data_IF_966393260793
#
_entry.id   IF_966393260793
#
_cell.length_a   1.000
_cell.length_b   1.000
_cell.length_c   1.000
_cell.angle_alpha   90.00
_cell.angle_beta   90.00
_cell.angle_gamma   90.00
#
_symmetry.space_group_name_H-M   'P 1'
#
loop_
_entity.id
_entity.type
_entity.pdbx_description
1 polymer ?
#
# COMPACT_ATOMS: atom_id res chain seq x y z
N UNK A 1 21.38 9.86 -7.60
CA UNK A 1 21.20 8.14 -7.80
C UNK A 1 20.65 7.69 -7.56
N UNK A 2 19.97 7.56 -8.28
CA UNK A 2 18.93 6.27 -8.34
C UNK A 2 19.24 4.81 -7.59
N UNK A 3 18.86 4.42 -6.25
CA UNK A 3 19.65 3.31 -5.86
C UNK A 3 18.87 2.43 -6.29
N UNK A 4 19.65 1.23 -6.73
CA UNK A 4 19.11 0.03 -7.14
C UNK A 4 18.35 -0.99 -6.22
N UNK A 5 17.39 -1.45 -6.38
CA UNK A 5 16.46 -2.40 -5.30
C UNK A 5 16.92 -4.08 -5.32
N UNK A 6 17.67 -4.01 -4.41
CA UNK A 6 18.10 -5.60 -4.24
C UNK A 6 16.99 -6.83 -4.01
N UNK A 7 17.52 -7.52 -4.35
CA UNK A 7 17.05 -9.07 -4.12
C UNK A 7 16.53 -9.02 -2.48
N UNK A 8 17.31 -9.09 -1.87
CA UNK A 8 17.38 -8.84 -0.43
C UNK A 8 16.54 -7.66 0.22
N UNK A 9 16.56 -6.87 -0.15
CA UNK A 9 15.51 -5.62 0.01
C UNK A 9 14.12 -5.67 -0.49
N UNK A 10 13.91 -6.24 -1.52
CA UNK A 10 12.63 -6.81 -1.87
C UNK A 10 11.89 -8.30 -0.56
N UNK A 11 12.57 -9.00 -0.55
CA UNK A 11 12.58 -10.15 0.25
C UNK A 11 12.22 -9.49 2.05
N UNK A 12 12.67 -8.49 1.96
CA UNK A 12 12.46 -8.01 3.48
C UNK A 12 11.23 -7.04 3.40
N UNK A 13 10.92 -6.45 2.43
CA UNK A 13 9.51 -5.79 2.47
C UNK A 13 8.60 -6.19 2.11
N UNK A 14 8.49 -7.82 1.23
CA UNK A 14 7.74 -8.63 1.32
C UNK A 14 6.87 -9.17 2.40
N UNK A 15 7.93 -9.47 3.29
CA UNK A 15 7.59 -9.97 4.75
C UNK A 15 7.19 -8.99 5.62
N UNK A 16 8.36 -7.65 5.76
CA UNK A 16 7.20 -6.52 6.56
C UNK A 16 5.98 -6.24 6.22
N UNK A 17 5.80 -6.00 4.61
CA UNK A 17 4.32 -5.49 4.54
C UNK A 17 3.25 -5.69 5.02
N UNK A 18 3.24 -7.17 5.24
CA UNK A 18 1.95 -8.34 5.99
C UNK A 18 2.34 -7.78 7.69
N UNK A 19 3.14 -7.14 8.62
CA UNK A 19 3.12 -7.63 9.81
C UNK A 19 2.39 -5.87 10.18
N UNK A 20 2.09 -6.60 11.95
CA UNK A 20 1.35 -5.60 12.73
C UNK A 20 -0.22 -5.28 12.12
N UNK A 21 -0.34 -4.36 12.00
CA UNK A 21 -2.05 -4.30 11.69
C UNK A 21 -2.09 -4.90 10.65
N UNK A 22 -1.53 -5.38 9.75
CA UNK A 22 -1.68 -5.64 8.08
C UNK A 22 -1.66 -7.15 8.38
N UNK A 23 -1.40 -7.72 9.29
CA UNK A 23 -1.83 -9.15 9.57
C UNK A 23 -2.97 -9.56 9.50
N UNK A 24 -3.94 -8.57 10.54
CA UNK A 24 -5.31 -8.40 10.78
C UNK A 24 -6.13 -8.65 9.47
N UNK A 25 -5.27 -7.65 8.87
CA UNK A 25 -6.09 -7.48 7.59
C UNK A 25 -6.08 -8.35 6.44
N UNK A 26 -5.01 -9.36 6.90
CA UNK A 26 -4.65 -10.26 5.86
C UNK A 26 -4.48 -9.97 4.61
N UNK A 27 -3.74 -9.04 4.60
CA UNK A 27 -2.79 -8.11 3.17
C UNK A 27 -1.71 -8.81 2.99
N UNK A 28 -1.23 -9.39 1.75
CA UNK A 28 -0.29 -10.10 1.08
C UNK A 28 0.20 -9.61 0.25
N UNK A 29 1.54 -9.09 0.14
CA UNK A 29 2.58 -8.82 -1.21
C UNK A 29 2.58 -9.46 -2.27
N UNK A 30 2.72 -8.87 -3.36
CA UNK A 30 2.05 -9.89 -4.57
C UNK A 30 3.36 -9.69 -5.65
N UNK A 31 3.61 -8.64 -6.16
CA UNK A 31 5.00 -7.66 -6.53
C UNK A 31 5.34 -6.72 -6.22
N UNK A 32 6.57 -6.83 -6.39
CA UNK A 32 7.49 -5.69 -5.88
C UNK A 32 8.88 -4.92 -7.22
N UNK A 33 8.69 -3.95 -7.27
CA UNK A 33 9.49 -3.25 -8.45
C UNK A 33 9.78 -1.95 -7.42
N UNK A 34 10.95 -1.37 -8.44
CA UNK A 34 11.63 -0.02 -7.78
C UNK A 34 10.61 0.70 -8.30
N UNK A 35 9.59 1.72 -6.95
CA UNK A 35 8.87 2.36 -7.34
C UNK A 35 7.63 1.97 -7.51
N UNK A 36 7.11 0.77 -7.36
CA UNK A 36 5.92 -0.07 -8.00
C UNK A 36 5.97 -0.95 -6.39
N UNK A 37 4.41 -1.24 -6.17
CA UNK A 37 4.10 -2.38 -4.97
C UNK A 37 2.66 -2.30 -5.49
N UNK A 38 2.69 -4.34 -5.25
CA UNK A 38 1.23 -4.62 -5.72
C UNK A 38 0.91 -5.71 -4.41
N UNK A 39 -0.24 -5.32 -4.09
CA UNK A 39 -0.95 -6.23 -3.02
C UNK A 39 -2.12 -7.24 -3.25
N UNK A 40 -2.45 -7.71 -2.43
CA UNK A 40 -4.21 -8.68 -2.62
C UNK A 40 -4.53 -8.70 -1.53
N UNK A 41 -5.67 -9.04 -1.03
CA UNK A 41 -6.07 -9.51 0.21
C UNK A 41 -7.38 -10.57 -0.34
N UNK A 42 -7.63 -11.57 0.18
CA UNK A 42 -9.16 -12.77 0.06
C UNK A 42 -9.99 -11.69 1.11
N UNK A 43 -11.08 -11.70 0.79
CA UNK A 43 -11.95 -11.20 1.23
C UNK A 43 -12.92 -12.22 2.24
N UNK A 44 -12.83 -11.55 3.58
CA UNK A 44 -13.46 -12.48 4.28
C UNK A 44 -14.38 -11.96 4.86
N UNK A 45 -15.20 -12.30 6.11
CA UNK A 45 -16.02 -11.72 6.50
C UNK A 45 -15.43 -10.42 7.63
N UNK A 46 -14.73 -10.36 8.06
CA UNK A 46 -14.00 -9.14 8.28
C UNK A 46 -13.29 -7.91 7.80
N UNK A 47 -13.94 -7.96 6.55
CA UNK A 47 -13.43 -7.24 5.42
C UNK A 47 -14.88 -6.17 5.24
N UNK A 48 -15.64 -6.84 5.48
CA UNK A 48 -17.21 -6.46 5.10
C UNK A 48 -17.95 -5.41 6.02
N UNK A 49 -18.97 -4.91 5.59
CA UNK A 49 -19.78 -3.81 6.40
C UNK A 49 -20.83 -4.59 6.76
N UNK A 50 -21.53 -4.00 7.29
CA UNK A 50 -22.96 -4.72 7.87
C UNK A 50 -23.99 -5.16 6.60
N UNK A 51 -23.70 -4.77 5.77
CA UNK A 51 -24.64 -4.64 4.48
C UNK A 51 -24.10 -5.89 3.09
N UNK A 52 -22.80 -6.09 4.11
CA UNK A 52 -21.93 -7.36 3.06
C UNK A 52 -21.02 -6.86 1.94
N UNK A 53 -21.37 -5.31 1.61
CA UNK A 53 -20.26 -4.99 1.15
C UNK A 53 -19.17 -4.49 1.45
N UNK A 54 -17.63 -4.65 0.63
CA UNK A 54 -16.46 -4.84 1.42
C UNK A 54 -16.15 -3.08 2.21
N UNK A 55 -15.83 -3.00 3.19
CA UNK A 55 -15.60 -2.07 4.06
C UNK A 55 -14.98 -1.16 3.18
N UNK A 56 -14.98 0.30 3.27
CA UNK A 56 -14.57 1.57 2.68
C UNK A 56 -13.02 1.76 3.41
N UNK A 57 -12.73 1.41 4.75
CA UNK A 57 -12.03 1.56 5.49
C UNK A 57 -10.76 0.30 5.03
N UNK A 58 -11.35 -0.97 4.37
CA UNK A 58 -10.36 -2.16 3.79
C UNK A 58 -9.51 -1.18 2.60
N UNK A 59 -10.44 -0.63 1.97
CA UNK A 59 -9.90 0.09 0.58
C UNK A 59 -8.88 0.79 0.54
N UNK A 60 -9.58 2.04 1.79
CA UNK A 60 -8.36 3.26 2.20
C UNK A 60 -6.97 2.50 2.79
N UNK A 61 -6.72 1.31 3.77
CA UNK A 61 -6.05 0.86 4.26
C UNK A 61 -5.01 0.32 3.35
N UNK A 62 -5.64 -0.20 2.71
CA UNK A 62 -4.73 -1.10 1.43
C UNK A 62 -4.04 -0.57 0.17
N UNK A 63 -4.88 1.29 0.43
CA UNK A 63 -4.40 2.22 -1.14
C UNK A 63 -3.09 2.63 -0.47
N UNK A 64 -3.17 3.05 1.18
CA UNK A 64 -2.16 3.99 1.60
C UNK A 64 -1.16 3.29 1.83
N UNK A 65 -1.56 2.29 2.85
CA UNK A 65 0.18 0.79 2.85
C UNK A 65 0.81 0.47 1.91
N UNK A 66 0.31 0.30 0.90
CA UNK A 66 0.62 -0.25 -0.60
C UNK A 66 1.63 0.61 -0.94
N UNK A 67 1.13 2.46 -0.81
CA UNK A 67 1.64 2.96 -1.50
C UNK A 67 2.74 3.53 -0.91
N UNK A 68 2.79 3.09 0.66
CA UNK A 68 4.18 3.49 1.58
C UNK A 68 5.15 2.41 0.81
N UNK A 69 4.53 0.94 0.54
CA UNK A 69 5.71 -0.06 0.43
C UNK A 69 6.39 0.65 -1.09
N UNK A 70 5.48 0.95 -1.93
CA UNK A 70 5.90 1.65 -2.81
C UNK A 70 7.39 2.54 -2.63
N UNK A 71 7.19 3.51 -1.77
CA UNK A 71 7.96 4.54 -1.54
C UNK A 71 9.07 3.68 -0.98
N UNK A 72 8.87 2.32 0.28
CA UNK A 72 10.08 2.15 0.77
C UNK A 72 11.08 1.75 -0.16
N UNK A 73 10.77 1.15 -1.53
CA UNK A 73 11.56 0.56 -2.99
C UNK A 73 12.70 1.81 -3.08
N UNK A 74 12.08 2.80 -2.68
CA UNK A 74 12.85 4.06 -3.06
C UNK A 74 13.58 4.74 -2.38
N UNK A 75 13.91 4.49 -0.95
CA UNK A 75 14.69 5.00 0.06
C UNK A 75 15.62 4.14 0.96
N UNK A 76 16.85 4.35 0.90
CA UNK A 76 17.37 3.45 1.84
C UNK A 76 17.15 2.97 2.33
N UNK A 77 18.10 1.98 3.14
CA UNK A 77 17.26 0.70 4.70
C UNK A 77 17.02 1.80 5.52
N UNK A 78 17.54 2.54 5.96
CA UNK A 78 18.25 3.57 6.76
C UNK A 78 16.48 4.52 7.37
N UNK A 79 16.12 4.89 6.27
CA UNK A 79 15.10 5.54 5.94
C UNK A 79 13.57 4.98 6.54
N UNK A 80 12.43 5.36 6.81
CA UNK A 80 11.24 5.17 7.20
C UNK A 80 10.27 5.64 6.22
N UNK A 81 9.06 5.38 5.92
CA UNK A 81 8.31 6.41 5.12
C UNK A 81 6.90 6.13 6.24
N UNK A 82 6.75 7.77 5.87
CA UNK A 82 5.12 8.07 7.21
C UNK A 82 4.20 8.15 5.87
N UNK A 83 2.96 8.14 6.39
CA UNK A 83 1.98 9.03 5.89
C UNK A 83 1.98 10.32 6.13
N UNK A 84 1.69 11.95 5.33
CA UNK A 84 1.51 12.65 5.81
C UNK A 84 -0.06 12.88 5.39
N UNK A 85 -0.71 12.81 4.08
CA UNK A 85 -2.26 12.29 3.92
C UNK A 85 -2.44 11.62 3.04
N UNK A 86 -3.53 11.56 2.89
CA UNK A 86 -4.01 11.00 1.16
C UNK A 86 -5.56 11.06 1.18
N UNK A 87 -6.07 11.36 -0.05
CA UNK A 87 -7.30 11.91 -0.82
C UNK A 87 -7.14 10.26 -0.78
N UNK A 88 -8.52 9.86 -1.03
CA UNK A 88 -9.26 8.29 -1.77
C UNK A 88 -10.41 8.66 -2.26
N UNK A 89 -11.13 8.34 -3.38
CA UNK A 89 -11.65 8.27 -4.71
C UNK A 89 -13.19 6.86 -4.17
N UNK A 90 -13.47 6.87 -3.61
CA UNK A 90 -14.29 5.19 -3.76
C UNK A 90 -15.60 5.44 -5.37
N UNK A 91 -15.12 4.94 -6.31
CA UNK A 91 -15.87 4.91 -7.48
C UNK A 91 -16.71 4.04 -7.58
N UNK A 92 -16.60 2.92 -7.28
CA UNK A 92 -17.93 1.82 -7.45
C UNK A 92 -17.99 0.80 -6.04
N UNK A 93 -19.43 0.75 -5.89
CA UNK A 93 -19.05 -0.76 -4.44
C UNK A 93 -18.15 -1.52 -5.01
N UNK A 94 -17.63 -2.25 -3.62
CA UNK A 94 -16.80 -3.49 -3.82
C UNK A 94 -17.90 -4.86 -3.05
N UNK A 95 -17.37 -5.79 -3.88
CA UNK A 95 -18.61 -6.97 -3.32
C UNK A 95 -17.81 -8.38 -3.55
N UNK A 96 -16.71 -8.17 -4.06
CA UNK A 96 -16.15 -9.77 -5.37
C UNK A 96 -15.64 -10.15 -3.73
N UNK A 97 -14.38 -11.50 -4.50
CA UNK A 97 -13.81 -12.59 -3.65
C UNK A 97 -12.55 -11.90 -3.06
N UNK A 98 -11.51 -10.85 -3.94
CA UNK A 98 -10.45 -10.17 -3.55
C UNK A 98 -10.40 -8.82 -4.00
N UNK A 99 -9.59 -8.48 -3.40
CA UNK A 99 -9.26 -6.69 -3.48
C UNK A 99 -7.99 -7.16 -4.15
N UNK A 100 -7.31 -6.23 -5.12
CA UNK A 100 -6.13 -6.35 -5.61
C UNK A 100 -5.60 -4.69 -5.52
N UNK A 101 -4.98 -4.05 -4.89
CA UNK A 101 -3.99 -2.75 -4.78
C UNK A 101 -2.68 -2.70 -5.68
N UNK A 102 -2.61 -1.94 -6.93
CA UNK A 102 -1.63 -1.45 -7.50
C UNK A 102 -1.54 -0.13 -7.25
N UNK A 103 -0.02 0.40 -6.60
CA UNK A 103 0.51 1.47 -6.08
C UNK A 103 1.85 1.73 -6.92
N UNK A 104 2.04 3.12 -7.44
CA UNK A 104 3.40 3.53 -7.70
C UNK A 104 3.57 4.63 -7.61
N UNK A 105 5.05 5.25 -7.52
CA UNK A 105 5.74 6.69 -7.06
C UNK A 105 5.72 7.12 -8.37
N UNK A 106 4.67 8.49 -8.41
CA UNK A 106 4.10 9.33 -9.32
C UNK A 106 5.91 10.41 -9.37
N UNK A 107 6.18 11.09 -7.77
CA UNK A 107 7.28 11.75 -7.39
C UNK A 107 8.15 11.09 -6.72
N UNK A 108 9.21 11.20 -7.06
CA UNK A 108 10.49 11.08 -5.63
C UNK A 108 11.10 12.25 -5.43
N UNK A 109 10.62 12.76 -4.10
CA UNK A 109 11.69 13.90 -3.93
C UNK A 109 12.45 13.44 -2.81
N UNK A 110 13.41 14.66 -2.26
CA UNK A 110 14.87 14.02 -1.33
C UNK A 110 13.81 14.30 -0.17
N UNK A 111 12.83 14.27 0.74
CA UNK A 111 11.74 14.19 1.80
C UNK A 111 10.40 13.79 1.56
N UNK A 112 9.77 14.40 0.59
CA UNK A 112 8.04 14.20 0.13
C UNK A 112 7.79 13.36 -0.96
N UNK A 113 7.61 12.43 -1.05
CA UNK A 113 7.23 11.52 -2.06
C UNK A 113 5.75 11.29 -2.38
N UNK A 114 5.40 11.00 -3.44
CA UNK A 114 3.87 11.17 -3.82
C UNK A 114 4.00 9.85 -4.77
N UNK A 115 2.75 8.96 -3.76
CA UNK A 115 2.48 7.88 -4.62
C UNK A 115 0.83 8.17 -4.94
N UNK A 116 0.38 7.08 -5.95
CA UNK A 116 -0.87 6.64 -6.59
C UNK A 116 -1.44 5.02 -6.43
N UNK A 117 -2.52 5.09 -5.91
CA UNK A 117 -2.61 4.02 -5.83
C UNK A 117 -4.04 3.37 -6.16
N UNK A 118 -4.22 2.42 -7.11
CA UNK A 118 -5.68 2.01 -7.56
C UNK A 118 -6.14 0.60 -6.90
N UNK A 119 -7.20 0.32 -6.35
CA UNK A 119 -7.81 -0.58 -5.98
C UNK A 119 -8.87 -1.40 -6.88
N UNK A 120 -8.75 -2.50 -7.19
CA UNK A 120 -9.74 -3.58 -7.62
C UNK A 120 -9.96 -4.94 -6.90
N UNK A 121 -11.61 -4.62 -7.39
CA UNK A 121 -12.66 -5.80 -6.95
C UNK A 121 -12.48 -6.83 -8.05
N UNK A 122 -11.95 -7.86 -7.85
CA UNK A 122 -12.28 -9.05 -8.18
C UNK A 122 -14.15 -10.29 -8.71
N UNK A 123 -14.36 -10.18 -9.32
CA UNK A 123 -15.66 -10.31 -10.07
C UNK A 123 -15.91 -11.61 -10.86
N UNK A 124 -15.53 -12.86 -10.04
CA UNK A 124 -15.03 -13.61 -11.37
C UNK A 124 -13.65 -13.42 -12.18
N UNK A 125 -14.27 -13.60 -13.62
CA UNK A 125 -13.08 -12.75 -14.41
C UNK A 125 -12.68 -11.43 -14.94
N UNK A 126 -13.02 -10.95 -14.19
CA UNK A 126 -13.25 -9.52 -14.23
C UNK A 126 -13.00 -8.64 -13.03
N UNK A 127 -11.74 -7.40 -13.28
CA UNK A 127 -11.61 -6.34 -12.61
C UNK A 127 -12.33 -5.26 -12.15
N UNK A 128 -12.80 -4.81 -11.12
CA UNK A 128 -13.50 -3.32 -11.45
C UNK A 128 -12.89 -2.50 -10.68
N UNK A 129 -12.24 -1.32 -11.35
CA UNK A 129 -11.82 -0.19 -10.63
C UNK A 129 -12.79 0.19 -9.31
N UNK A 130 -12.10 0.46 -8.39
CA UNK A 130 -13.34 0.37 -6.75
C UNK A 130 -12.71 1.60 -5.94
N UNK A 131 -11.72 1.81 -6.47
CA UNK A 131 -11.05 2.97 -5.53
C UNK A 131 -9.52 3.42 -6.03
N UNK A 132 -9.77 4.68 -6.10
CA UNK A 132 -8.11 5.73 -6.34
C UNK A 132 -7.93 6.54 -5.62
N UNK A 133 -6.72 6.42 -5.15
CA UNK A 133 -5.87 7.14 -3.96
C UNK A 133 -4.55 7.73 -4.54
N UNK A 134 -4.89 9.34 -3.82
CA UNK A 134 -2.97 9.95 -3.84
C UNK A 134 -2.74 10.62 -2.67
N UNK A 135 -1.27 9.75 -2.61
CA UNK A 135 -0.96 9.20 -0.93
C UNK A 135 0.31 10.67 -1.09
N UNK A 136 0.61 11.12 0.23
CA UNK A 136 1.49 11.94 0.12
C UNK A 136 2.29 11.33 1.78
N UNK A 137 3.65 11.19 1.21
CA UNK A 137 4.66 10.25 2.15
C UNK A 137 5.76 10.96 2.20
N UNK A 138 6.46 10.57 3.73
CA UNK A 138 7.73 11.25 4.14
C UNK A 138 8.70 10.77 3.99
N UNK A 139 9.82 10.47 4.21
CA UNK A 139 11.03 9.71 4.15
C UNK A 139 11.53 10.85 5.23
N UNK A 140 12.00 9.68 6.31
CA UNK A 140 12.48 10.05 8.03
C UNK A 140 13.36 9.51 8.05
N UNK A 141 15.02 9.90 7.91
CA UNK A 141 16.45 8.67 8.48
C UNK A 141 15.52 8.46 10.17
N UNK A 142 15.67 6.96 10.31
CA UNK A 142 15.43 6.22 11.38
C UNK A 142 16.02 7.09 12.83
N UNK A 143 17.12 7.37 12.94
CA UNK A 143 17.46 8.28 14.17
C UNK A 143 16.78 9.18 14.51
N UNK A 144 15.98 10.27 13.34
CA UNK A 144 15.24 11.12 13.89
C UNK A 144 13.78 10.56 14.49
N UNK A 145 13.53 9.22 14.36
CA UNK A 145 12.07 8.40 15.24
C UNK A 145 12.57 7.76 16.21
N UNK A 146 13.90 7.61 16.68
CA UNK A 146 14.03 6.59 18.03
C UNK A 146 14.69 7.84 19.65
N UNK A 147 14.73 9.20 18.50
CA UNK A 147 15.15 10.48 19.81
C UNK A 147 13.57 10.84 20.15
N UNK A 148 12.24 10.12 19.95
CA UNK A 148 10.93 10.52 20.67
C UNK A 148 10.51 9.09 21.85
N UNK A 149 11.55 7.90 21.94
CA UNK A 149 11.20 7.15 22.85
C UNK A 149 11.20 7.76 24.05
#
# INVERSE_FOLDING_TARGET
MTQELTRERMEFLEKDYSRGFIEHCRFEAELIRRGYFQSRVKIEEQHRQQDGFIHAGVMATIADHTAGYAAFTTVPEDYQILTIEFKVNFLRPAYGERLTCRSRIIREGLQIIIGESEVFDQRGDEEALVAKALVTLMAVHKDKLSSKA
#
